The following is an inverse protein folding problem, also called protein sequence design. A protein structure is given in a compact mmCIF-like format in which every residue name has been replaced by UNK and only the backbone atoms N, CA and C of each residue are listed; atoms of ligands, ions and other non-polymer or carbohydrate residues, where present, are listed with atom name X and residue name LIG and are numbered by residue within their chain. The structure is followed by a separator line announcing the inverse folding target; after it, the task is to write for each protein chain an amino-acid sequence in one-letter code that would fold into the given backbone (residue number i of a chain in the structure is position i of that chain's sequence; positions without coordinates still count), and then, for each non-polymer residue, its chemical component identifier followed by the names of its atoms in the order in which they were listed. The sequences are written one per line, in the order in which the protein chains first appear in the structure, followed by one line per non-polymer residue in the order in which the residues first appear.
data_IF_644136719586
#
_entry.id   IF_644136719586
#
_cell.length_a   1.000
_cell.length_b   1.000
_cell.length_c   1.000
_cell.angle_alpha   90.00
_cell.angle_beta   90.00
_cell.angle_gamma   90.00
#
_symmetry.space_group_name_H-M   'P 1'
#
loop_
_entity.id
_entity.type
_entity.pdbx_description
1 polymer ?
#
# COMPACT_ATOMS: atom_id res chain seq x y z
N UNK A 1 30.97 -28.74 -2.19
CA UNK A 1 30.28 -28.33 -3.32
C UNK A 1 28.73 -29.24 -3.05
N UNK A 2 27.95 -28.68 -1.98
CA UNK A 2 26.94 -29.08 -1.54
C UNK A 2 25.45 -28.92 -1.93
N UNK A 3 24.89 -29.78 -2.85
CA UNK A 3 23.66 -29.78 -3.61
C UNK A 3 22.66 -29.32 -2.59
N UNK A 4 21.62 -27.86 -2.80
CA UNK A 4 20.74 -27.60 -1.98
C UNK A 4 19.34 -28.16 -2.49
N UNK A 5 19.09 -29.54 -2.45
CA UNK A 5 17.50 -29.95 -3.13
C UNK A 5 16.22 -29.47 -2.79
N UNK A 6 16.26 -28.96 -3.93
CA UNK A 6 15.03 -27.95 -4.11
C UNK A 6 14.28 -29.17 -3.16
N UNK A 7 13.73 -28.16 -2.04
CA UNK A 7 12.13 -28.62 -1.61
C UNK A 7 11.24 -29.05 -2.55
N UNK A 8 10.50 -29.86 -3.03
CA UNK A 8 9.16 -30.18 -3.93
C UNK A 8 8.14 -28.77 -3.92
N UNK A 9 7.94 -28.33 -4.71
CA UNK A 9 7.02 -27.49 -5.19
C UNK A 9 5.77 -28.56 -5.59
N UNK A 10 5.23 -29.07 -4.21
CA UNK A 10 3.67 -29.86 -4.33
C UNK A 10 2.82 -28.89 -4.47
N UNK A 11 2.45 -28.69 -5.30
CA UNK A 11 1.26 -28.76 -6.01
C UNK A 11 -0.18 -27.48 -5.05
N UNK A 12 0.18 -26.45 -4.86
CA UNK A 12 -0.85 -25.53 -4.50
C UNK A 12 -1.00 -24.79 -5.84
N UNK A 13 -1.97 -25.83 -6.09
CA UNK A 13 -3.04 -25.93 -7.47
C UNK A 13 -3.54 -24.00 -6.53
N UNK A 14 -3.45 -22.88 -7.54
CA UNK A 14 -4.25 -21.85 -6.89
C UNK A 14 -5.47 -21.71 -7.24
N UNK A 15 -6.45 -22.21 -6.38
CA UNK A 15 -7.97 -21.95 -6.90
C UNK A 15 -8.13 -20.56 -6.62
N UNK A 16 -7.44 -19.57 -6.62
CA UNK A 16 -7.21 -18.14 -6.66
C UNK A 16 -7.87 -17.56 -7.60
N UNK A 17 -8.74 -16.27 -7.40
CA UNK A 17 -9.20 -15.69 -7.98
C UNK A 17 -8.26 -14.67 -8.26
N UNK A 18 -7.97 -14.59 -9.84
CA UNK A 18 -6.60 -13.81 -10.01
C UNK A 18 -7.12 -12.08 -10.45
N UNK A 19 -6.52 -11.43 -9.52
CA UNK A 19 -6.96 -10.26 -9.54
C UNK A 19 -6.73 -9.13 -11.37
N UNK A 20 -7.10 -9.08 -11.85
CA UNK A 20 -6.27 -8.37 -13.26
C UNK A 20 -6.04 -6.64 -12.65
N UNK A 21 -5.15 -6.56 -13.06
CA UNK A 21 -4.03 -5.18 -12.95
C UNK A 21 -3.27 -4.83 -14.26
N UNK A 22 -5.02 -4.28 -15.25
CA UNK A 22 -4.15 -3.93 -16.50
C UNK A 22 -3.10 -2.29 -16.31
N UNK A 23 -1.97 -2.64 -16.76
CA UNK A 23 -0.27 -1.66 -17.22
C UNK A 23 -1.51 -1.07 -18.39
N UNK A 24 -1.96 0.33 -18.12
CA UNK A 24 -1.71 1.31 -19.53
C UNK A 24 -0.64 1.21 -20.34
N UNK A 25 -0.88 1.64 -21.69
CA UNK A 25 0.09 2.03 -22.73
C UNK A 25 1.19 2.92 -22.29
N UNK A 26 2.09 2.82 -22.00
CA UNK A 26 3.19 3.93 -21.42
C UNK A 26 3.63 3.57 -20.16
N UNK A 27 2.89 2.97 -19.03
CA UNK A 27 2.59 2.61 -17.63
C UNK A 27 4.30 1.99 -17.51
N UNK A 28 4.82 1.96 -16.31
CA UNK A 28 5.72 1.01 -15.93
C UNK A 28 5.44 0.70 -14.55
N UNK A 29 5.73 -0.45 -13.94
CA UNK A 29 5.56 -0.63 -12.93
C UNK A 29 6.75 -0.65 -12.30
N UNK A 30 6.62 0.31 -11.07
CA UNK A 30 7.61 0.19 -9.61
C UNK A 30 8.09 -1.53 -9.55
N UNK A 31 9.26 -1.51 -9.28
CA UNK A 31 9.72 -2.87 -8.91
C UNK A 31 9.28 -3.36 -7.94
N UNK A 32 8.83 -4.63 -7.37
CA UNK A 32 8.37 -4.71 -6.16
C UNK A 32 7.31 -4.71 -5.44
N UNK A 33 6.17 -3.56 -6.91
CA UNK A 33 4.76 -3.64 -6.44
C UNK A 33 4.41 -5.09 -5.91
N UNK A 34 3.04 -4.63 -4.70
CA UNK A 34 2.42 -5.45 -4.17
C UNK A 34 1.11 -5.66 -4.42
N UNK A 35 0.28 -6.07 -3.78
CA UNK A 35 -1.31 -6.53 -3.86
C UNK A 35 -1.14 -6.70 -1.84
N UNK A 36 -2.18 -5.94 -1.82
CA UNK A 36 -2.46 -5.59 -0.34
C UNK A 36 -3.96 -6.51 -0.81
N UNK A 37 -4.84 -7.37 0.06
CA UNK A 37 -5.78 -7.65 0.42
C UNK A 37 -6.08 -7.10 1.93
N UNK A 38 -6.80 -6.14 2.51
CA UNK A 38 -7.43 -5.21 3.20
C UNK A 38 -7.85 -6.29 4.45
N UNK A 39 -8.62 -7.46 4.09
CA UNK A 39 -9.25 -8.29 4.88
C UNK A 39 -10.11 -7.83 6.13
N UNK A 40 -10.95 -6.81 6.00
CA UNK A 40 -11.16 -6.27 7.03
C UNK A 40 -10.60 -5.23 8.03
N UNK A 41 -9.10 -4.83 7.61
CA UNK A 41 -8.73 -4.07 8.56
C UNK A 41 -8.86 -2.78 8.56
N UNK A 42 -8.54 -2.34 10.19
CA UNK A 42 -9.24 -0.90 10.84
C UNK A 42 -8.38 -0.13 9.96
N UNK A 43 -9.00 0.65 8.97
CA UNK A 43 -9.01 1.47 8.18
C UNK A 43 -9.73 3.18 8.48
N UNK A 44 -8.22 4.09 8.43
CA UNK A 44 -8.61 5.49 8.36
C UNK A 44 -8.13 5.73 7.19
N UNK A 45 -9.47 6.23 6.72
CA UNK A 45 -9.21 6.69 5.08
C UNK A 45 -9.73 8.02 5.04
N UNK A 46 -8.91 8.85 4.35
CA UNK A 46 -8.70 10.04 4.07
C UNK A 46 -9.46 10.83 2.73
N UNK A 47 -9.09 9.75 1.76
CA UNK A 47 -8.95 9.59 0.38
C UNK A 47 -10.26 8.82 -0.61
N UNK A 48 -10.76 8.22 0.32
CA UNK A 48 -12.08 7.24 -0.28
C UNK A 48 -11.28 5.91 -0.63
N UNK A 49 -10.39 5.42 -0.08
CA UNK A 49 -10.18 3.93 -0.89
C UNK A 49 -10.72 2.45 0.19
N UNK A 50 -11.19 2.96 1.32
CA UNK A 50 -11.80 1.76 2.06
C UNK A 50 -12.44 0.93 1.03
N UNK A 51 -13.66 1.40 0.38
CA UNK A 51 -14.44 0.88 -0.42
C UNK A 51 -13.80 -0.47 -1.76
N UNK A 52 -11.70 -0.37 -1.44
CA UNK A 52 -11.88 -1.63 -2.64
C UNK A 52 -10.81 -2.65 -2.39
N UNK A 53 -11.21 -3.58 -1.95
CA UNK A 53 -10.41 -4.97 -0.73
C UNK A 53 -9.11 -5.30 -0.63
N UNK A 54 -9.06 -4.43 -1.80
CA UNK A 54 -7.12 -5.07 -2.57
C UNK A 54 -6.69 -3.78 -3.36
N UNK A 55 -5.62 -3.17 -2.86
CA UNK A 55 -4.66 -2.22 -2.83
C UNK A 55 -3.78 -2.75 -3.57
N UNK A 56 -2.90 -1.97 -4.73
CA UNK A 56 -1.70 -1.82 -5.40
C UNK A 56 -0.85 -0.98 -4.59
N UNK A 57 -0.32 -1.23 -4.29
CA UNK A 57 1.41 -0.32 -3.73
C UNK A 57 2.70 -0.14 -4.11
N UNK A 58 3.30 0.85 -4.56
CA UNK A 58 4.89 1.14 -4.69
C UNK A 58 5.31 1.08 -4.00
N UNK A 59 6.14 0.42 -3.47
CA UNK A 59 7.13 0.60 -2.15
C UNK A 59 8.03 1.86 -2.19
N UNK A 60 8.19 2.58 -1.79
CA UNK A 60 8.92 3.75 -1.65
C UNK A 60 9.38 3.82 -0.59
N UNK A 61 10.83 4.35 -0.56
CA UNK A 61 11.39 4.77 0.87
C UNK A 61 11.47 5.94 1.21
N UNK A 62 10.87 7.01 0.70
CA UNK A 62 10.97 8.28 0.80
C UNK A 62 9.25 8.99 0.04
N UNK A 63 8.75 9.91 0.77
CA UNK A 63 7.44 10.43 0.92
C UNK A 63 7.58 11.31 -0.03
N UNK A 64 6.88 11.62 -1.37
CA UNK A 64 6.65 12.58 -2.36
C UNK A 64 5.46 13.49 -1.69
N UNK A 65 5.57 14.76 -1.36
CA UNK A 65 4.40 15.24 -1.06
C UNK A 65 3.33 15.08 -2.48
N UNK A 66 2.17 14.74 -1.73
CA UNK A 66 0.26 14.86 -2.62
C UNK A 66 0.63 13.27 -2.66
N UNK A 67 1.99 12.21 -2.55
CA UNK A 67 1.59 11.06 -2.76
C UNK A 67 0.20 10.75 -1.89
N UNK A 68 -0.61 9.54 -2.44
CA UNK A 68 -1.54 8.58 -1.70
C UNK A 68 -0.52 7.63 -1.22
N UNK A 69 -0.47 7.74 -0.18
CA UNK A 69 0.26 6.69 0.95
C UNK A 69 -0.58 5.64 1.92
N UNK A 70 -0.27 4.79 1.94
CA UNK A 70 -0.74 3.62 2.71
C UNK A 70 0.30 3.54 4.00
N UNK A 71 0.37 3.54 5.37
CA UNK A 71 0.96 3.72 6.51
C UNK A 71 0.29 2.48 7.42
N UNK A 72 0.94 1.76 8.19
CA UNK A 72 1.02 0.79 9.20
C UNK A 72 1.44 1.07 9.84
N UNK A 73 0.33 1.37 11.40
CA UNK A 73 0.66 1.84 12.47
C UNK A 73 1.14 0.73 13.14
N UNK A 74 1.67 0.96 13.92
CA UNK A 74 1.91 0.16 15.05
C UNK A 74 1.01 -0.90 16.12
N UNK A 75 -0.51 0.21 16.01
CA UNK A 75 -1.52 -0.58 16.76
C UNK A 75 -2.27 -1.57 15.94
N UNK A 76 -2.07 -1.31 14.44
CA UNK A 76 -2.58 -2.12 13.30
C UNK A 76 -3.53 -1.23 12.31
N UNK A 77 -3.64 -0.21 12.83
CA UNK A 77 -4.56 0.33 11.92
C UNK A 77 -3.90 0.73 10.92
N UNK A 78 -4.55 0.80 9.54
CA UNK A 78 -4.24 1.02 7.77
C UNK A 78 -4.21 2.15 7.92
N UNK A 79 -3.73 4.04 7.62
CA UNK A 79 -3.57 4.71 7.77
C UNK A 79 -3.80 5.28 5.72
N UNK A 80 -4.65 6.09 5.29
CA UNK A 80 -4.48 5.80 3.32
C UNK A 80 -4.87 7.75 3.79
N UNK A 81 -3.99 8.52 2.48
CA UNK A 81 -4.67 9.73 2.28
C UNK A 81 -3.26 10.07 1.28
N UNK A 82 -3.21 12.01 1.48
CA UNK A 82 -2.14 12.61 0.56
C UNK A 82 -1.51 12.89 2.12
N UNK A 83 -0.15 12.80 1.48
CA UNK A 83 1.38 12.94 2.44
C UNK A 83 1.56 14.44 2.10
N UNK A 84 2.17 15.02 3.33
CA UNK A 84 3.00 16.16 3.37
C UNK A 84 3.99 15.82 4.22
N UNK A 85 5.60 16.26 3.88
CA UNK A 85 5.94 16.04 4.59
C UNK A 85 5.84 17.59 5.67
N UNK A 86 5.87 17.42 7.27
CA UNK A 86 5.83 18.54 7.93
C UNK A 86 7.73 18.94 8.55
N UNK A 87 8.47 17.54 8.90
CA UNK A 87 9.99 18.03 9.40
C UNK A 87 10.20 16.56 8.86
N UNK A 88 11.81 16.34 9.56
CA UNK A 88 12.25 15.13 9.10
C UNK A 88 12.14 14.14 9.34
N UNK A 89 11.33 14.14 10.82
CA UNK A 89 10.39 12.90 11.50
C UNK A 89 8.58 12.75 11.59
N UNK A 90 8.65 13.50 10.89
CA UNK A 90 6.97 13.24 11.03
C UNK A 90 6.45 14.09 9.78
N UNK A 91 5.14 13.27 8.78
CA UNK A 91 4.49 13.87 7.86
C UNK A 91 3.15 14.06 8.40
N UNK A 92 2.35 14.83 7.58
CA UNK A 92 1.06 15.15 7.83
C UNK A 92 0.28 14.25 6.80
N UNK A 93 -1.07 13.72 7.07
CA UNK A 93 -1.88 13.04 5.91
C UNK A 93 -3.26 14.12 5.91
N UNK A 94 -3.23 14.14 4.57
CA UNK A 94 -4.22 15.39 3.75
C UNK A 94 -5.29 14.13 3.46
N UNK A 95 -6.65 14.94 3.10
CA UNK A 95 -7.60 14.06 2.73
C UNK A 95 -7.80 14.89 1.10
N UNK A 96 -8.96 14.15 0.22
CA UNK A 96 -8.58 15.26 -1.11
C UNK A 96 -8.62 16.35 -1.12
N UNK A 97 -9.49 17.00 -0.40
CA UNK A 97 -9.36 18.83 -0.28
C UNK A 97 -8.28 19.22 0.46
N UNK A 98 -7.01 18.65 0.22
CA UNK A 98 -5.88 18.55 0.86
C UNK A 98 -6.34 19.52 2.54
N UNK A 99 -6.70 19.11 3.02
CA UNK A 99 -6.86 19.76 4.53
C UNK A 99 -6.51 18.61 5.25
N UNK A 100 -5.69 19.22 6.10
CA UNK A 100 -4.95 18.25 7.12
C UNK A 100 -5.86 17.22 8.30
N UNK A 101 -5.70 16.16 8.13
CA UNK A 101 -6.48 15.01 8.57
C UNK A 101 -5.58 14.63 10.09
N UNK A 102 -3.99 14.25 9.85
CA UNK A 102 -3.69 13.10 11.11
C UNK A 102 -2.49 13.88 10.95
N UNK A 103 -1.32 13.93 12.14
CA UNK A 103 0.20 14.29 11.98
C UNK A 103 0.38 12.14 12.33
N UNK A 104 1.42 12.17 11.83
CA UNK A 104 2.17 10.50 11.62
C UNK A 104 3.34 10.75 11.93
N UNK A 105 4.02 9.88 13.28
CA UNK A 105 5.65 10.09 13.09
C UNK A 105 6.03 9.01 13.17
N UNK A 106 7.37 9.06 12.13
CA UNK A 106 7.87 8.23 11.98
C UNK A 106 8.24 7.09 12.93
N UNK A 107 8.41 7.10 13.58
CA UNK A 107 8.84 6.01 15.16
C UNK A 107 7.76 5.33 15.16
N UNK A 108 6.22 5.20 14.73
CA UNK A 108 4.99 5.11 15.28
C UNK A 108 4.29 3.98 13.85
N UNK A 109 5.08 4.15 12.44
CA UNK A 109 4.51 3.69 11.35
C UNK A 109 5.81 3.02 10.74
N UNK A 110 5.16 2.09 10.32
CA UNK A 110 6.07 1.11 8.90
C UNK A 110 4.56 1.58 7.64
N UNK A 111 5.92 2.69 7.01
CA UNK A 111 5.67 2.86 5.74
C UNK A 111 5.63 2.29 4.57
N UNK A 112 4.15 1.45 3.99
CA UNK A 112 3.94 0.65 3.28
C UNK A 112 4.39 1.16 1.63
N UNK A 113 4.10 2.07 0.81
CA UNK A 113 4.19 2.84 -0.27
C UNK A 113 3.62 4.07 -0.75
N UNK A 114 3.42 4.12 -1.50
CA UNK A 114 2.29 4.92 -2.28
C UNK A 114 1.21 3.82 -3.22
N UNK A 115 0.33 4.61 -2.66
CA UNK A 115 -1.03 3.87 -3.29
C UNK A 115 -1.29 4.58 -4.91
N UNK A 116 -1.11 3.20 -5.58
CA UNK A 116 -1.72 3.35 -6.89
C UNK A 116 -3.39 3.40 -7.11
N UNK A 117 -3.61 2.59 -7.01
CA UNK A 117 -5.46 1.81 -7.02
C UNK A 117 -5.64 1.05 -6.46
N UNK A 118 -6.97 0.76 -5.72
CA UNK A 118 -7.74 0.14 -5.66
C UNK A 118 -8.29 -1.02 -6.26
N UNK A 119 -8.48 -2.05 -6.44
CA UNK A 119 -9.21 -3.26 -7.14
C UNK A 119 -10.43 -3.62 -6.67
N UNK A 120 -11.68 -3.57 -7.43
CA UNK A 120 -12.83 -4.31 -6.64
C UNK A 120 -12.86 -5.52 -7.18
N UNK A 121 -13.44 -6.35 -6.35
CA UNK A 121 -13.92 -7.67 -6.72
C UNK A 121 -14.84 -7.85 -7.53
N UNK A 122 -14.87 -8.56 -8.66
CA UNK A 122 -16.24 -8.84 -9.22
C UNK A 122 -16.63 -9.90 -9.15
#
# INVERSE_FOLDING_TARGET
MTQIHAHDSSSLSPSGHFYSCPVGKGEQVYPGTFALDTCGANIIDYIGQSHFPVWIIEPRRMFIDNDRIVALMQDGRLFTGKSKLLTSDNLIIRNNKNINCEVIDFHKVCFMGRLIKGIYLL
#
